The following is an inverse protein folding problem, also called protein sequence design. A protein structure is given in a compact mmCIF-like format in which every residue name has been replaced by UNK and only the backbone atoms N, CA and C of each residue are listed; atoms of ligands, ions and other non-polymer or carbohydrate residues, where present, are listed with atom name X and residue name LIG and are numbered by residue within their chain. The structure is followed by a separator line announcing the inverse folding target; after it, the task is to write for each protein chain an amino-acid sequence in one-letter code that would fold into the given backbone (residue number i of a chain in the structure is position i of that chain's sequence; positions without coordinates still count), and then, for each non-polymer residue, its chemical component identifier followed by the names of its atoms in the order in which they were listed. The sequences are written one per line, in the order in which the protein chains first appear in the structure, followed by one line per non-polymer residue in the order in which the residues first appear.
data_IF_904640196091
#
_entry.id   IF_904640196091
#
_cell.length_a   1.000
_cell.length_b   1.000
_cell.length_c   1.000
_cell.angle_alpha   90.00
_cell.angle_beta   90.00
_cell.angle_gamma   90.00
#
_symmetry.space_group_name_H-M   'P 1'
#
loop_
_entity.id
_entity.type
_entity.pdbx_description
1 polymer ?
#
# COMPACT_ATOMS: atom_id res chain seq x y z
N UNK A 1 -17.66 -4.00 2.30
CA UNK A 1 -17.00 -4.79 2.76
C UNK A 1 -15.18 -5.32 2.36
N UNK A 2 -15.15 -5.19 1.44
CA UNK A 2 -14.30 -4.98 0.69
C UNK A 2 -12.95 -4.59 0.90
N UNK A 3 -13.21 -3.29 1.67
CA UNK A 3 -11.59 -3.11 2.37
C UNK A 3 -11.51 -3.94 3.79
N UNK A 4 -11.97 -4.40 4.13
CA UNK A 4 -11.58 -5.25 5.75
C UNK A 4 -11.75 -6.97 4.80
N UNK A 5 -11.96 -6.94 3.87
CA UNK A 5 -11.25 -8.44 2.77
C UNK A 5 -10.01 -8.22 2.69
N UNK A 6 -9.37 -6.76 2.06
CA UNK A 6 -8.07 -6.73 2.37
C UNK A 6 -7.22 -6.48 2.89
N UNK A 7 -7.58 -6.09 4.32
CA UNK A 7 -6.89 -5.70 5.54
C UNK A 7 -6.87 -6.71 6.36
N UNK A 8 -8.06 -7.66 6.68
CA UNK A 8 -7.67 -8.61 7.69
C UNK A 8 -7.17 -10.17 6.44
N UNK A 9 -7.48 -9.89 5.13
CA UNK A 9 -7.07 -11.04 3.92
C UNK A 9 -5.15 -11.04 4.05
N UNK A 10 -4.77 -10.32 4.05
CA UNK A 10 -3.45 -9.80 3.98
C UNK A 10 -2.72 -10.32 5.66
N UNK A 11 -2.99 -9.94 6.74
CA UNK A 11 -2.59 -10.18 8.08
C UNK A 11 -3.18 -11.82 8.50
N UNK A 12 -4.51 -11.83 8.33
CA UNK A 12 -4.12 -13.70 8.51
C UNK A 12 -3.57 -14.18 7.43
N UNK A 13 -3.41 -14.03 5.95
CA UNK A 13 -2.50 -15.05 5.40
C UNK A 13 -0.70 -14.76 5.88
N UNK A 14 -0.31 -13.58 5.98
CA UNK A 14 0.66 -13.77 6.84
C UNK A 14 1.04 -14.31 8.50
N UNK A 15 0.02 -14.38 9.19
CA UNK A 15 -0.02 -14.91 10.37
C UNK A 15 0.19 -16.69 9.99
N UNK A 16 -0.50 -17.20 8.69
CA UNK A 16 -0.37 -18.71 8.27
C UNK A 16 0.98 -19.19 8.02
N UNK A 17 1.52 -17.65 6.98
CA UNK A 17 2.92 -17.74 6.42
C UNK A 17 4.05 -18.23 7.30
N UNK A 18 3.83 -17.73 9.02
CA UNK A 18 5.23 -17.68 9.91
C UNK A 18 4.66 -18.88 10.54
N UNK A 19 3.37 -19.19 10.68
CA UNK A 19 3.17 -20.83 11.22
C UNK A 19 3.16 -22.02 10.28
N UNK A 20 3.28 -21.53 9.15
CA UNK A 20 3.32 -22.90 7.75
C UNK A 20 4.41 -23.91 8.49
N UNK A 21 5.30 -23.88 9.28
CA UNK A 21 6.70 -24.39 9.57
C UNK A 21 6.14 -25.37 11.05
N UNK A 22 5.24 -25.02 11.28
CA UNK A 22 4.55 -25.39 12.87
C UNK A 22 4.15 -26.73 13.06
N UNK A 23 4.69 -27.76 13.46
CA UNK A 23 4.58 -29.30 13.80
C UNK A 23 3.00 -29.40 14.37
N UNK A 24 2.67 -28.75 14.97
CA UNK A 24 1.12 -28.62 15.95
C UNK A 24 0.12 -28.45 14.87
N UNK A 25 0.28 -27.89 13.66
CA UNK A 25 -0.61 -27.21 12.54
C UNK A 25 -0.93 -28.06 11.23
N UNK A 26 -1.95 -29.11 11.86
CA UNK A 26 -2.32 -29.97 10.59
C UNK A 26 -2.07 -29.86 8.94
N UNK A 27 -1.78 -30.39 8.16
CA UNK A 27 -2.19 -30.35 6.80
C UNK A 27 -3.25 -29.85 6.27
N UNK A 28 -4.23 -30.70 7.13
CA UNK A 28 -6.17 -30.86 7.29
C UNK A 28 -6.21 -29.33 7.13
N UNK A 29 -5.48 -28.96 8.37
CA UNK A 29 -6.35 -27.12 9.22
C UNK A 29 -5.45 -26.39 8.15
N UNK A 30 -4.23 -26.33 7.76
CA UNK A 30 -3.33 -25.77 6.68
C UNK A 30 -4.16 -25.48 5.22
N UNK A 31 -4.90 -26.95 4.64
CA UNK A 31 -5.59 -27.05 3.79
C UNK A 31 -7.21 -25.88 3.71
N UNK A 32 -7.98 -26.23 4.89
CA UNK A 32 -9.35 -25.11 5.50
C UNK A 32 -8.67 -23.96 5.57
N UNK A 33 -7.14 -23.62 5.98
CA UNK A 33 -7.27 -21.91 5.90
C UNK A 33 -6.85 -21.46 5.52
N UNK A 34 -6.75 -22.12 3.90
CA UNK A 34 -6.54 -21.79 2.82
C UNK A 34 -7.78 -21.56 2.07
N UNK A 35 -8.69 -22.26 2.38
CA UNK A 35 -9.63 -22.33 1.64
C UNK A 35 -10.34 -20.88 1.94
N UNK A 36 -10.40 -20.68 3.89
CA UNK A 36 -11.14 -19.66 4.37
C UNK A 36 -10.46 -18.05 3.78
N UNK A 37 -9.00 -18.72 3.39
CA UNK A 37 -8.28 -17.22 2.48
C UNK A 37 -9.20 -16.67 1.30
N UNK A 38 -9.40 -18.18 0.58
CA UNK A 38 -9.80 -18.02 -0.56
C UNK A 38 -10.97 -17.01 -0.26
N UNK A 39 -12.47 -17.25 0.01
CA UNK A 39 -12.84 -16.02 0.61
C UNK A 39 -12.69 -14.35 0.56
N UNK A 40 -11.52 -14.29 1.09
CA UNK A 40 -11.23 -13.19 1.16
C UNK A 40 -10.44 -12.14 -0.58
N UNK A 41 -9.83 -13.28 -0.70
CA UNK A 41 -9.34 -13.06 -2.39
C UNK A 41 -10.21 -12.75 -3.58
N UNK A 42 -11.37 -13.73 -3.27
CA UNK A 42 -12.49 -13.70 -4.06
C UNK A 42 -13.13 -12.35 -3.97
N UNK A 43 -13.23 -11.57 -2.79
CA UNK A 43 -13.97 -10.05 -2.38
C UNK A 43 -12.63 -9.10 -2.93
N UNK A 44 -11.60 -9.50 -2.72
CA UNK A 44 -10.57 -8.46 -3.04
C UNK A 44 -10.58 -8.15 -4.60
N UNK A 45 -10.44 -9.53 -5.36
CA UNK A 45 -10.39 -9.80 -6.85
C UNK A 45 -11.50 -8.75 -6.84
N UNK A 46 -12.82 -9.47 -6.73
CA UNK A 46 -13.75 -8.12 -7.28
C UNK A 46 -14.15 -7.25 -7.12
N UNK A 47 -13.36 -6.50 -6.27
CA UNK A 47 -12.93 -5.32 -5.66
C UNK A 47 -12.68 -4.26 -6.75
N UNK A 48 -11.14 -5.37 -6.91
CA UNK A 48 -10.20 -4.60 -8.06
C UNK A 48 -10.46 -4.24 -9.71
N UNK A 49 -11.57 -5.48 -9.99
CA UNK A 49 -11.82 -5.69 -11.19
C UNK A 49 -13.30 -4.95 -11.39
N UNK A 50 -13.88 -4.61 -10.58
CA UNK A 50 -15.12 -3.98 -10.45
C UNK A 50 -15.79 -2.29 -9.80
N UNK A 51 -14.47 -2.35 -8.41
CA UNK A 51 -14.81 -1.36 -7.77
C UNK A 51 -16.26 -0.89 -7.25
N UNK A 52 -16.97 -2.23 -6.91
CA UNK A 52 -18.36 -1.87 -6.28
C UNK A 52 -19.59 -1.21 -7.24
N UNK A 53 -18.69 -1.41 -8.59
CA UNK A 53 -19.61 -0.40 -9.75
C UNK A 53 -19.13 1.27 -9.66
N UNK A 54 -18.56 1.01 -8.86
CA UNK A 54 -18.34 3.08 -8.29
C UNK A 54 -16.67 3.33 -8.48
N UNK A 55 -16.52 3.60 -9.79
CA UNK A 55 -14.94 3.84 -10.31
C UNK A 55 -14.48 5.37 -8.86
N UNK A 56 -15.12 6.33 -9.41
CA UNK A 56 -14.99 7.54 -8.81
C UNK A 56 -15.34 7.77 -7.09
N UNK A 57 -14.89 6.77 -6.59
CA UNK A 57 -15.70 6.82 -4.99
C UNK A 57 -14.29 6.35 -3.84
N UNK A 58 -13.81 5.31 -4.78
CA UNK A 58 -12.38 4.99 -3.30
C UNK A 58 -11.70 5.28 -3.82
N UNK A 59 -11.00 5.35 -2.55
CA UNK A 59 -9.12 6.45 -2.29
C UNK A 59 -8.20 5.07 -2.30
N UNK A 60 -7.00 5.16 -2.43
CA UNK A 60 -6.16 4.28 -2.90
C UNK A 60 -5.55 3.20 -1.67
N UNK A 61 -5.94 3.62 -0.40
CA UNK A 61 -5.81 2.47 0.59
C UNK A 61 -7.02 1.46 0.59
N UNK A 62 -7.99 1.54 -0.38
CA UNK A 62 -8.94 0.60 -0.71
C UNK A 62 -7.79 -1.09 -1.20
N UNK A 63 -7.47 0.01 -2.52
CA UNK A 63 -6.79 -0.79 -3.72
C UNK A 63 -5.48 -1.80 -3.15
N UNK A 64 -4.77 -0.73 -2.30
CA UNK A 64 -3.56 -1.10 -1.61
C UNK A 64 -3.86 -2.31 -0.60
N UNK A 65 -4.82 -2.19 -0.01
CA UNK A 65 -5.33 -3.09 0.97
C UNK A 65 -5.17 -4.85 0.35
N UNK A 66 -6.34 -4.43 -0.48
CA UNK A 66 -6.98 -5.61 -1.38
C UNK A 66 -5.86 -6.03 -2.67
N UNK A 67 -4.77 -5.63 -2.90
CA UNK A 67 -3.28 -6.18 -3.26
C UNK A 67 -2.51 -6.76 -2.32
N UNK A 68 -2.43 -6.54 -1.49
CA UNK A 68 -2.13 -6.70 -0.36
C UNK A 68 -2.49 -7.94 -0.05
N UNK A 69 -3.40 -8.50 0.26
CA UNK A 69 -4.50 -9.80 0.26
C UNK A 69 -3.88 -10.43 -0.68
N UNK A 70 -4.49 -9.92 -1.93
CA UNK A 70 -3.60 -11.13 -3.32
C UNK A 70 -2.70 -11.40 -3.62
N UNK A 71 -1.75 -10.69 -2.92
CA UNK A 71 -0.11 -11.00 -2.54
C UNK A 71 0.40 -12.22 -1.43
N UNK A 72 -0.68 -11.37 -0.71
CA UNK A 72 -0.39 -12.61 0.75
C UNK A 72 -0.91 -13.72 0.50
N UNK A 73 -1.80 -14.07 0.06
CA UNK A 73 -2.93 -15.12 -0.24
C UNK A 73 -2.70 -15.81 -1.11
N UNK A 74 -2.08 -15.80 -2.10
CA UNK A 74 -1.39 -16.47 -3.13
C UNK A 74 -0.33 -17.10 -2.98
N UNK A 75 0.93 -16.05 -2.33
CA UNK A 75 2.05 -16.72 -1.37
C UNK A 75 1.56 -17.67 -0.63
N UNK A 76 0.67 -17.68 0.47
CA UNK A 76 0.29 -19.43 1.00
C UNK A 76 -0.25 -20.48 0.16
N UNK A 77 -1.55 -20.01 -0.70
CA UNK A 77 -1.94 -21.00 -1.59
C UNK A 77 -1.15 -21.67 -3.03
N UNK A 78 -0.07 -21.61 -3.10
CA UNK A 78 1.10 -21.43 -4.10
C UNK A 78 0.28 -20.80 -5.18
N UNK A 79 -0.43 -19.46 -5.66
CA UNK A 79 -1.00 -19.20 -6.24
C UNK A 79 -0.29 -18.58 -7.42
N UNK A 80 0.69 -19.02 -8.39
CA UNK A 80 1.09 -17.51 -9.26
C UNK A 80 0.28 -17.08 -9.99
N UNK A 81 -0.56 -17.58 -10.50
CA UNK A 81 -2.06 -16.60 -11.24
C UNK A 81 -1.97 -15.43 -10.75
N UNK A 82 -2.40 -15.55 -9.12
CA UNK A 82 -3.25 -14.65 -8.62
C UNK A 82 -1.84 -13.88 -8.07
N UNK A 83 -1.02 -14.39 -8.01
CA UNK A 83 0.28 -13.33 -7.55
C UNK A 83 0.31 -12.33 -8.89
N UNK A 84 1.11 -12.67 -9.73
CA UNK A 84 1.19 -12.20 -11.02
C UNK A 84 0.08 -11.05 -11.32
N UNK A 85 -1.03 -11.66 -11.30
CA UNK A 85 -2.57 -10.24 -11.34
C UNK A 85 -2.29 -9.14 -10.44
N UNK A 86 -2.16 -9.79 -9.37
CA UNK A 86 -2.07 -8.58 -7.73
C UNK A 86 -1.00 -7.65 -8.13
N UNK A 87 0.90 -8.46 -8.77
CA UNK A 87 1.90 -7.45 -9.09
C UNK A 87 2.12 -6.67 -10.11
N UNK A 88 1.19 -7.33 -11.47
CA UNK A 88 0.97 -6.67 -12.48
C UNK A 88 -0.14 -5.10 -12.59
N UNK A 89 -1.15 -5.30 -11.70
CA UNK A 89 -2.14 -4.36 -11.39
C UNK A 89 -1.62 -3.23 -10.81
N UNK A 90 -0.44 -3.85 -9.43
CA UNK A 90 0.40 -2.68 -9.02
C UNK A 90 1.26 -1.60 -9.89
N UNK A 91 1.86 -2.33 -10.62
CA UNK A 91 3.29 -1.91 -11.23
C UNK A 91 3.31 -1.29 -12.31
N UNK A 92 2.24 -1.73 -12.92
CA UNK A 92 1.91 -1.40 -14.95
C UNK A 92 0.66 0.00 -14.75
N UNK A 93 1.11 0.43 -15.93
CA UNK A 93 -0.05 1.53 -15.95
C UNK A 93 -1.30 0.41 -16.79
N UNK A 94 -2.35 0.96 -16.24
CA UNK A 94 -3.74 0.33 -16.22
C UNK A 94 -4.45 0.93 -17.84
N UNK A 95 -5.14 0.54 -18.54
CA UNK A 95 -6.09 1.33 -19.48
C UNK A 95 -6.38 3.01 -18.88
N UNK A 96 -6.46 3.51 -20.14
CA UNK A 96 -6.51 5.16 -19.25
C UNK A 96 -8.46 5.32 -18.69
N UNK A 97 -9.07 4.39 -18.99
CA UNK A 97 -10.48 3.78 -18.21
C UNK A 97 -10.03 3.38 -16.90
N UNK A 98 -9.12 2.88 -16.06
CA UNK A 98 -9.09 1.43 -15.61
C UNK A 98 -9.73 2.53 -14.36
N UNK A 99 -9.93 2.38 -12.62
CA UNK A 99 -10.18 3.01 -11.89
C UNK A 99 -8.78 2.43 -10.81
N UNK A 100 -7.87 2.47 -10.75
CA UNK A 100 -6.82 1.93 -9.78
C UNK A 100 -6.08 2.86 -8.80
N UNK A 101 -6.49 4.11 -8.02
CA UNK A 101 -6.37 4.76 -7.31
C UNK A 101 -5.23 4.43 -6.52
N UNK A 102 -4.75 3.10 -6.19
CA UNK A 102 -3.51 2.21 -5.47
C UNK A 102 -2.73 1.52 -6.02
N UNK A 103 -2.80 1.09 -7.29
CA UNK A 103 -1.80 1.01 -8.42
C UNK A 103 -0.82 2.35 -8.32
N UNK A 104 0.60 2.06 -8.31
CA UNK A 104 1.43 2.96 -8.15
C UNK A 104 1.65 4.06 -9.51
N UNK A 105 1.40 3.20 -10.81
CA UNK A 105 1.47 4.70 -11.52
C UNK A 105 0.29 5.45 -10.95
N UNK A 106 -0.55 5.74 -10.58
CA UNK A 106 -1.53 6.32 -10.61
C UNK A 106 -1.58 6.55 -9.19
N UNK A 107 -1.28 6.65 -7.92
CA UNK A 107 -0.75 6.87 -6.75
C UNK A 107 -0.21 8.27 -6.43
N UNK A 108 0.58 8.59 -7.30
CA UNK A 108 1.66 9.44 -7.20
C UNK A 108 0.17 11.10 -7.56
N UNK A 109 0.27 11.84 -7.23
CA UNK A 109 -0.34 12.97 -7.62
C UNK A 109 0.58 14.12 -7.81
N UNK A 110 1.73 14.61 -7.32
CA UNK A 110 2.72 15.56 -7.38
C UNK A 110 4.11 15.38 -6.65
N UNK A 111 5.00 15.11 -7.70
CA UNK A 111 6.38 15.44 -6.55
C UNK A 111 6.74 16.49 -6.92
N UNK A 112 7.61 17.01 -5.27
CA UNK A 112 8.46 18.06 -5.11
C UNK A 112 9.88 17.92 -4.70
N UNK A 113 10.65 18.54 -5.45
CA UNK A 113 11.81 18.74 -4.79
C UNK A 113 11.83 19.46 -2.83
N UNK A 114 12.40 18.68 -2.23
CA UNK A 114 12.58 19.47 -0.77
C UNK A 114 13.82 20.52 -0.65
N UNK A 115 13.10 22.16 -0.22
CA UNK A 115 13.89 22.95 0.04
C UNK A 115 15.15 22.51 0.50
N UNK A 116 16.20 22.87 -0.33
CA UNK A 116 17.52 22.66 0.57
C UNK A 116 17.81 21.74 0.26
N UNK A 117 17.68 20.38 -0.26
CA UNK A 117 18.10 19.62 -0.85
C UNK A 117 17.65 18.24 -2.20
N UNK A 118 18.49 17.88 -2.54
CA UNK A 118 17.61 16.86 -3.91
C UNK A 118 16.69 15.77 -3.52
N UNK A 119 15.92 16.07 -2.40
CA UNK A 119 15.01 14.82 -2.20
C UNK A 119 13.73 14.93 -2.51
N UNK A 120 13.10 14.06 -3.43
CA UNK A 120 11.69 13.95 -3.65
C UNK A 120 10.68 13.71 -2.76
N UNK A 121 9.87 14.66 -2.39
CA UNK A 121 8.65 14.10 -1.70
C UNK A 121 7.60 13.95 -2.95
N UNK A 122 6.87 13.51 -2.63
CA UNK A 122 5.76 12.78 -3.33
C UNK A 122 4.25 12.97 -2.54
N UNK A 123 3.57 13.78 -2.92
CA UNK A 123 1.97 13.82 -2.44
C UNK A 123 1.35 12.48 -2.86
N UNK A 124 0.83 11.86 -1.94
CA UNK A 124 -0.56 11.16 -2.55
C UNK A 124 -1.75 11.54 -2.53
N UNK A 125 -2.61 10.89 -2.66
CA UNK A 125 -4.40 10.58 -2.87
C UNK A 125 -5.10 11.54 -1.61
N UNK A 126 -4.54 10.53 -0.43
CA UNK A 126 -5.55 11.18 1.06
C UNK A 126 -4.79 12.29 1.44
N UNK A 127 -3.75 12.97 1.09
CA UNK A 127 -3.19 14.34 1.91
C UNK A 127 -3.52 14.85 2.33
N UNK A 128 -4.98 15.43 1.53
CA UNK A 128 -5.84 16.66 1.50
C UNK A 128 -6.84 16.05 2.37
N UNK A 129 -7.54 14.64 2.84
CA UNK A 129 -8.53 14.41 3.40
C UNK A 129 -8.12 14.22 5.09
N UNK A 130 -7.17 13.34 5.21
CA UNK A 130 -6.40 13.31 6.82
C UNK A 130 -5.44 12.83 7.11
N UNK A 131 -4.63 12.97 7.52
CA UNK A 131 -3.48 12.42 8.08
C UNK A 131 -3.41 10.44 8.82
N UNK A 132 -4.97 10.31 8.80
CA UNK A 132 -5.07 9.12 9.35
C UNK A 132 -4.76 8.07 8.34
N UNK A 133 -5.61 8.52 6.99
CA UNK A 133 -5.65 7.62 5.91
C UNK A 133 -4.30 7.94 5.57
N UNK A 134 -3.42 9.12 5.13
CA UNK A 134 -2.21 9.40 4.50
C UNK A 134 -1.30 8.05 5.18
N UNK A 135 -1.53 8.09 6.24
CA UNK A 135 -0.29 6.50 7.41
C UNK A 135 -1.05 5.56 6.89
N UNK A 136 -2.39 5.39 6.82
CA UNK A 136 -2.77 4.00 6.66
C UNK A 136 -2.58 3.69 5.15
N UNK A 137 -2.09 4.25 4.34
CA UNK A 137 -1.33 4.04 2.51
C UNK A 137 -0.21 3.68 3.22
N UNK A 138 0.45 3.68 3.50
CA UNK A 138 1.93 3.51 3.64
C UNK A 138 2.42 1.83 4.87
N UNK A 139 1.48 1.88 5.47
CA UNK A 139 1.95 0.29 5.67
C UNK A 139 1.51 -1.09 5.04
N UNK A 140 0.61 -0.99 4.18
CA UNK A 140 0.02 -1.93 3.05
C UNK A 140 1.11 -1.46 1.91
N UNK A 141 1.73 -0.30 1.76
CA UNK A 141 2.71 -0.08 0.56
C UNK A 141 4.08 -0.96 1.14
N UNK A 142 4.72 -0.45 2.38
CA UNK A 142 5.35 -1.87 2.99
C UNK A 142 5.27 -3.29 2.92
N UNK A 143 3.96 -3.40 3.38
CA UNK A 143 3.68 -4.72 2.88
C UNK A 143 3.91 -5.56 1.62
N UNK A 144 3.48 -4.28 0.66
CA UNK A 144 3.11 -4.90 -0.65
C UNK A 144 4.98 -5.06 -1.52
N UNK A 145 5.77 -3.79 -0.89
CA UNK A 145 7.24 -3.76 -1.28
C UNK A 145 7.54 -5.12 -0.70
N UNK A 146 7.52 -5.28 0.87
CA UNK A 146 8.31 -6.85 1.40
C UNK A 146 7.20 -7.78 0.89
N UNK A 147 6.50 -8.42 0.00
CA UNK A 147 6.16 -9.17 -0.46
C UNK A 147 6.48 -9.66 -1.87
N UNK A 148 6.32 -8.44 -2.10
CA UNK A 148 7.51 -8.86 -3.51
C UNK A 148 9.12 -9.14 -3.81
N UNK A 149 9.54 -8.16 -2.67
CA UNK A 149 11.16 -8.20 -2.61
C UNK A 149 11.18 -10.14 -1.94
N UNK A 150 10.44 -10.34 -1.22
CA UNK A 150 10.72 -11.90 -0.65
C UNK A 150 10.47 -12.67 -1.42
N UNK A 151 9.46 -12.69 -2.59
CA UNK A 151 9.46 -13.12 -4.07
C UNK A 151 10.25 -13.13 -5.42
N UNK A 152 11.63 -12.22 -4.86
CA UNK A 152 12.43 -12.12 -6.26
C UNK A 152 12.27 -10.71 -7.04
N UNK A 153 11.01 -10.06 -6.66
CA UNK A 153 10.46 -8.81 -7.54
C UNK A 153 11.24 -7.28 -6.54
N UNK A 154 11.39 -6.61 -7.16
CA UNK A 154 11.67 -5.62 -6.51
C UNK A 154 10.68 -4.41 -6.62
N UNK A 155 9.71 -4.14 -5.57
CA UNK A 155 8.46 -3.50 -5.87
C UNK A 155 9.10 -2.67 -4.85
N UNK A 156 9.89 -2.29 -4.19
CA UNK A 156 10.20 -1.10 -3.48
C UNK A 156 10.54 -0.17 -4.55
N UNK A 157 11.87 -0.23 -5.76
CA UNK A 157 12.51 0.10 -6.55
C UNK A 157 10.96 0.35 -7.70
N UNK A 158 10.25 0.23 -7.75
CA UNK A 158 9.28 0.72 -8.73
C UNK A 158 9.07 2.13 -8.77
N UNK A 159 8.84 2.21 -10.29
CA UNK A 159 8.00 3.78 -10.53
C UNK A 159 9.39 4.90 -9.53
N UNK A 160 10.66 4.09 -9.39
CA UNK A 160 11.90 5.21 -9.04
C UNK A 160 11.68 5.30 -7.67
N UNK A 161 11.35 4.45 -7.08
CA UNK A 161 10.82 4.28 -5.39
C UNK A 161 9.87 5.71 -4.70
N UNK A 162 8.40 5.68 -5.50
CA UNK A 162 7.89 6.15 -4.98
C UNK A 162 7.11 5.55 -3.78
N UNK A 163 7.23 4.54 -3.22
CA UNK A 163 6.85 4.12 -1.81
C UNK A 163 8.09 4.88 -1.02
N UNK A 164 9.16 5.31 -0.84
CA UNK A 164 10.30 5.84 0.08
C UNK A 164 9.44 7.44 -0.05
N UNK A 165 9.32 8.27 -1.91
CA UNK A 165 9.05 9.53 -1.86
C UNK A 165 7.66 9.79 -0.94
N UNK A 166 6.48 8.86 -0.93
CA UNK A 166 5.51 9.44 -0.41
C UNK A 166 5.79 8.87 1.11
N UNK A 167 5.99 7.75 1.66
CA UNK A 167 6.48 7.78 3.05
C UNK A 167 7.20 9.18 3.88
N UNK A 168 8.15 9.25 2.88
CA UNK A 168 8.85 10.80 3.23
C UNK A 168 8.32 12.11 3.27
N UNK A 169 7.32 12.82 2.66
CA UNK A 169 6.20 13.52 2.61
C UNK A 169 5.57 13.68 3.58
N UNK A 170 4.59 12.38 3.61
CA UNK A 170 4.20 11.91 4.74
C UNK A 170 4.70 12.34 6.24
N UNK A 171 5.34 11.49 6.39
CA UNK A 171 6.38 12.01 7.70
C UNK A 171 6.88 13.14 8.02
N UNK A 172 7.59 14.11 6.83
CA UNK A 172 8.04 15.29 6.99
C UNK A 172 6.44 16.11 7.83
N UNK A 173 5.46 15.91 7.17
CA UNK A 173 4.29 16.72 7.35
C UNK A 173 4.38 16.31 9.23
N UNK A 174 3.70 15.21 9.39
CA UNK A 174 3.45 14.52 10.39
C UNK A 174 4.29 15.12 11.62
N UNK A 175 5.72 15.31 11.55
CA UNK A 175 6.59 15.93 12.39
C UNK A 175 6.55 17.36 12.14
N UNK A 176 5.77 18.03 12.23
CA UNK A 176 5.57 19.74 12.14
C UNK A 176 5.96 20.23 11.37
N UNK A 177 6.53 19.65 10.05
CA UNK A 177 7.19 20.69 9.10
C UNK A 177 6.14 20.94 8.12
N UNK A 178 6.24 21.85 7.15
CA UNK A 178 5.32 22.49 6.03
C UNK A 178 6.05 21.26 4.71
N UNK A 179 4.79 21.50 4.19
CA UNK A 179 4.90 20.48 2.64
C UNK A 179 4.73 21.23 1.69
N UNK A 180 4.94 20.93 0.28
CA UNK A 180 4.33 21.66 -0.90
C UNK A 180 3.23 20.62 -1.04
N UNK A 181 2.24 21.30 -1.74
CA UNK A 181 1.12 20.80 -1.91
C UNK A 181 -0.28 21.30 -3.07
N UNK A 182 -0.47 20.29 -4.02
CA UNK A 182 -1.24 20.39 -5.55
C UNK A 182 -2.72 20.32 -5.15
N UNK A 183 -3.56 20.94 -5.75
CA UNK A 183 -5.13 20.44 -5.24
C UNK A 183 -5.11 19.33 -6.06
N UNK A 184 -6.01 18.28 -5.05
CA UNK A 184 -6.78 17.26 -5.66
C UNK A 184 -8.29 17.16 -5.57
N UNK A 185 -8.71 16.52 -6.85
CA UNK A 185 -10.41 16.36 -6.54
C UNK A 185 -10.38 15.02 -6.59
N UNK A 186 -11.05 14.60 -5.38
CA UNK A 186 -12.08 13.54 -5.11
C UNK A 186 -13.28 12.85 -5.46
N UNK A 187 -13.87 12.62 -4.80
CA UNK A 187 -15.75 12.51 -4.93
C UNK A 187 -16.29 13.10 -3.72
N UNK A 188 -15.28 13.45 -2.84
CA UNK A 188 -15.74 14.65 -1.75
C UNK A 188 -15.63 16.09 -2.78
N UNK A 189 -15.12 16.09 -3.24
CA UNK A 189 -14.78 17.56 -3.60
C UNK A 189 -13.24 17.68 -3.69
N UNK A 190 -12.92 18.71 -4.02
CA UNK A 190 -11.40 19.73 -4.20
C UNK A 190 -10.98 19.74 -2.74
N UNK A 191 -10.19 19.15 -2.47
CA UNK A 191 -9.50 19.55 -1.09
C UNK A 191 -8.11 20.39 -1.75
N UNK A 192 -8.13 21.50 -1.41
CA UNK A 192 -7.24 22.16 -1.40
C UNK A 192 -6.08 22.55 -1.18
N UNK A 193 -5.94 21.73 0.08
CA UNK A 193 -4.60 22.00 1.35
C UNK A 193 -3.84 20.99 1.77
N UNK A 194 -2.77 20.46 2.28
CA UNK A 194 -3.35 19.26 3.18
C UNK A 194 -3.76 19.59 4.58
N UNK A 195 -3.91 18.50 4.75
CA UNK A 195 -5.26 18.38 5.79
C UNK A 195 -4.39 17.79 7.51
N UNK A 196 -4.95 18.71 8.17
CA UNK A 196 -4.32 18.97 9.36
C UNK A 196 -4.79 17.90 10.74
N UNK A 197 -6.12 16.84 10.26
CA UNK A 197 -6.92 16.15 10.71
C UNK A 197 -5.66 14.95 11.10
N UNK A 198 -5.75 14.79 12.24
CA UNK A 198 -5.26 13.29 12.78
C UNK A 198 -3.63 13.75 12.65
N UNK A 199 -3.13 14.45 12.30
CA UNK A 199 -1.74 14.93 12.65
C UNK A 199 -1.00 15.01 13.74
N UNK A 200 -0.05 14.50 13.78
CA UNK A 200 0.85 14.07 15.08
C UNK A 200 0.12 12.48 15.11
N UNK A 201 -0.38 12.06 14.61
CA UNK A 201 -1.09 10.38 15.35
C UNK A 201 0.07 9.76 14.96
N UNK A 202 0.85 8.28 15.75
CA UNK A 202 1.64 7.61 15.97
C UNK A 202 1.02 6.19 15.65
N UNK A 203 1.71 5.96 14.35
CA UNK A 203 1.05 4.56 14.09
C UNK A 203 2.23 3.58 13.68
N UNK A 204 2.11 2.28 13.72
CA UNK A 204 2.97 1.54 12.77
C UNK A 204 3.12 1.26 11.12
N UNK A 205 3.68 2.22 10.37
CA UNK A 205 3.03 2.96 9.29
C UNK A 205 4.70 2.89 8.45
N UNK A 206 5.89 2.76 8.78
CA UNK A 206 7.17 3.28 8.49
C UNK A 206 7.95 1.85 8.85
N UNK A 207 8.26 1.11 9.67
CA UNK A 207 8.84 0.44 9.76
C UNK A 207 9.69 -0.35 8.90
N UNK A 208 8.44 -1.10 8.11
CA UNK A 208 9.44 -1.76 6.74
C UNK A 208 9.75 -0.95 5.55
N UNK A 209 9.41 0.08 5.52
CA UNK A 209 9.51 1.40 4.38
C UNK A 209 11.38 1.33 4.92
N UNK A 210 11.16 2.04 6.17
CA UNK A 210 12.34 2.34 6.51
C UNK A 210 13.31 1.52 6.55
N UNK A 211 13.30 0.01 7.16
CA UNK A 211 13.84 -0.63 7.06
C UNK A 211 14.62 -1.15 5.67
N UNK A 212 13.72 -1.26 4.92
CA UNK A 212 14.41 -1.49 3.15
C UNK A 212 14.92 -0.32 2.65
N UNK A 213 14.67 1.18 2.85
CA UNK A 213 15.31 1.96 2.21
C UNK A 213 16.70 2.65 2.81
N UNK A 214 16.45 2.90 4.25
CA UNK A 214 17.63 3.27 5.06
C UNK A 214 18.50 2.24 4.86
N UNK A 215 18.15 0.92 5.84
CA UNK A 215 18.98 0.32 6.50
C UNK A 215 20.18 -0.92 5.13
N UNK A 216 18.84 -1.48 4.71
CA UNK A 216 19.14 -2.37 3.48
C UNK A 216 20.06 -1.56 2.23
N UNK A 217 19.11 -0.21 1.75
CA UNK A 217 19.75 0.15 0.53
C UNK A 217 20.58 1.58 0.62
N UNK A 218 20.48 2.31 1.78
CA UNK A 218 21.34 3.43 1.96
C UNK A 218 21.20 4.41 1.45
N UNK A 219 19.81 4.54 1.30
CA UNK A 219 18.86 5.48 0.83
C UNK A 219 18.51 6.63 2.14
N UNK A 220 18.32 8.11 1.94
CA UNK A 220 18.07 9.18 2.36
C UNK A 220 16.25 8.80 3.12
N UNK A 221 16.09 8.25 4.12
CA UNK A 221 14.80 8.38 4.47
C UNK A 221 14.47 9.14 5.87
N UNK A 222 15.39 9.69 5.85
CA UNK A 222 15.38 10.63 6.94
C UNK A 222 14.14 10.90 8.20
N UNK A 223 13.17 11.56 7.30
CA UNK A 223 11.63 11.77 7.91
C UNK A 223 10.96 10.77 8.20
N UNK A 224 11.18 9.12 7.82
CA UNK A 224 10.54 8.52 8.05
C UNK A 224 10.50 7.56 9.03
N UNK A 225 12.07 7.51 9.85
CA UNK A 225 12.98 7.37 10.86
C UNK A 225 12.27 7.43 12.10
N UNK A 226 11.93 5.86 12.11
CA UNK A 226 11.16 5.17 13.46
C UNK A 226 12.25 5.14 14.34
#
# INVERSE_FOLDING_TARGET
MNLAAGLYGYQFANAGELLHSYSGWSGTNQSAFGSMLGMFSDMSRDFLDNHNDKPNFYYANWDLCNIAALMAISVFNDNATMYSYAVDYFKYELPDDAVANGALTFFSIANFTEEGSDKILMKRQEAGRDQAHTFLDSSPLGVIGQQGYNQGVDLYATCGNQILNGAEYAAKYNTNNTVPYTPYTSWEGVLSVVANESRFDVRPSFEAIYSHYAELKGLDASWSKV
#
